data_IF_723366216450
#
_entry.id   IF_723366216450
#
_cell.length_a   1.000
_cell.length_b   1.000
_cell.length_c   1.000
_cell.angle_alpha   90.00
_cell.angle_beta   90.00
_cell.angle_gamma   90.00
#
_symmetry.space_group_name_H-M   'P 1'
#
loop_
_entity.id
_entity.type
_entity.pdbx_description
1 polymer ?
#
# COMPACT_ATOMS: atom_id res chain seq x y z
N UNK A 1 -73.52 20.43 -29.07
CA UNK A 1 -73.66 19.23 -28.07
C UNK A 1 -73.21 17.98 -29.03
N UNK A 2 -72.44 17.28 -28.25
CA UNK A 2 -72.10 15.98 -29.03
C UNK A 2 -70.41 16.08 -29.33
N UNK A 3 -69.52 16.36 -28.47
CA UNK A 3 -68.48 15.48 -28.74
C UNK A 3 -68.28 14.17 -28.92
N UNK A 4 -67.85 13.09 -30.12
CA UNK A 4 -67.18 12.36 -30.13
C UNK A 4 -65.62 12.18 -30.49
N UNK A 5 -65.44 11.26 -29.55
CA UNK A 5 -63.77 10.45 -29.17
C UNK A 5 -63.43 10.08 -30.62
N UNK A 6 -61.70 10.09 -30.74
CA UNK A 6 -61.15 9.88 -31.88
C UNK A 6 -60.45 9.07 -31.27
N UNK A 7 -60.79 7.68 -31.49
CA UNK A 7 -59.27 6.27 -31.06
C UNK A 7 -58.46 5.81 -31.86
N UNK A 8 -57.41 6.21 -31.30
CA UNK A 8 -56.00 6.43 -32.38
C UNK A 8 -55.30 4.97 -31.68
N UNK A 9 -55.56 4.05 -32.97
CA UNK A 9 -54.90 2.45 -32.66
C UNK A 9 -53.23 2.83 -32.75
N UNK A 10 -52.77 2.09 -31.77
CA UNK A 10 -50.92 2.00 -31.44
C UNK A 10 -50.82 0.85 -31.62
N UNK A 11 -49.78 1.12 -33.21
CA UNK A 11 -49.36 -0.30 -33.36
C UNK A 11 -47.63 -0.35 -32.57
N UNK A 12 -47.79 -1.45 -31.76
CA UNK A 12 -46.39 -2.08 -31.38
C UNK A 12 -45.56 -2.25 -32.02
N UNK A 13 -44.28 -2.19 -32.91
CA UNK A 13 -43.30 -3.05 -32.99
C UNK A 13 -42.56 -3.03 -32.01
N UNK A 14 -42.64 -4.97 -31.89
CA UNK A 14 -41.64 -5.33 -30.98
C UNK A 14 -40.10 -5.43 -31.43
N UNK A 15 -39.31 -4.94 -31.24
CA UNK A 15 -37.24 -5.22 -31.46
C UNK A 15 -37.59 -6.16 -30.49
N UNK A 16 -37.34 -7.27 -30.74
CA UNK A 16 -36.37 -8.71 -30.21
C UNK A 16 -34.48 -7.80 -29.93
N UNK A 17 -34.76 -7.28 -28.51
CA UNK A 17 -33.13 -7.27 -27.84
C UNK A 17 -32.33 -8.51 -27.27
N UNK A 18 -31.26 -9.02 -27.41
CA UNK A 18 -31.39 -9.95 -26.99
C UNK A 18 -30.76 -10.01 -25.50
N UNK A 19 -31.23 -10.68 -24.51
CA UNK A 19 -30.43 -10.80 -23.18
C UNK A 19 -29.21 -11.36 -23.39
N UNK A 20 -28.29 -10.14 -23.38
CA UNK A 20 -27.25 -11.11 -22.20
C UNK A 20 -27.04 -10.88 -20.93
N UNK A 21 -26.95 -12.21 -20.71
CA UNK A 21 -27.15 -12.29 -19.34
C UNK A 21 -25.94 -11.94 -18.56
N UNK A 22 -25.74 -10.42 -17.81
CA UNK A 22 -24.67 -10.58 -17.37
C UNK A 22 -24.66 -11.46 -16.24
N UNK A 23 -23.54 -11.94 -15.78
CA UNK A 23 -22.92 -13.04 -14.35
C UNK A 23 -23.57 -12.22 -13.81
N UNK A 24 -24.48 -12.60 -12.90
CA UNK A 24 -23.95 -11.92 -11.04
C UNK A 24 -22.45 -11.97 -10.57
N UNK A 25 -22.08 -11.07 -10.31
CA UNK A 25 -20.78 -10.98 -9.54
C UNK A 25 -21.42 -11.09 -8.39
N UNK A 26 -21.19 -12.95 -7.44
CA UNK A 26 -20.85 -12.73 -5.95
C UNK A 26 -19.94 -12.08 -5.57
N UNK A 27 -19.59 -11.79 -4.96
CA UNK A 27 -18.81 -10.95 -3.46
C UNK A 27 -18.20 -12.34 -3.35
N UNK A 28 -17.22 -12.63 -2.44
CA UNK A 28 -16.04 -13.51 -2.23
C UNK A 28 -16.94 -13.92 -1.01
N UNK A 29 -17.16 -15.13 -0.66
CA UNK A 29 -17.79 -15.27 0.49
C UNK A 29 -16.87 -14.76 1.56
N UNK A 30 -17.62 -14.34 2.63
CA UNK A 30 -17.09 -13.93 3.99
C UNK A 30 -16.74 -15.08 5.04
N UNK A 31 -16.12 -15.87 5.14
CA UNK A 31 -16.15 -16.55 5.71
C UNK A 31 -15.44 -15.98 7.13
N UNK A 32 -16.60 -15.95 8.32
CA UNK A 32 -16.28 -15.28 9.45
C UNK A 32 -15.30 -15.93 10.29
N UNK A 33 -14.53 -16.82 9.95
CA UNK A 33 -13.47 -17.90 10.70
C UNK A 33 -12.32 -17.31 10.87
N UNK A 34 -12.07 -16.09 9.47
CA UNK A 34 -11.02 -15.86 9.26
C UNK A 34 -9.72 -14.56 10.62
N UNK A 35 -10.05 -14.94 11.49
CA UNK A 35 -9.92 -13.81 12.51
C UNK A 35 -9.49 -14.55 13.72
N UNK A 36 -9.49 -15.48 14.42
CA UNK A 36 -9.49 -16.69 15.21
C UNK A 36 -7.95 -17.36 15.70
N UNK A 37 -7.89 -18.06 14.79
CA UNK A 37 -7.23 -19.35 13.99
C UNK A 37 -6.20 -18.75 13.15
N UNK A 38 -4.92 -19.75 12.65
CA UNK A 38 -4.00 -19.69 11.45
C UNK A 38 -5.17 -20.02 10.40
N UNK A 39 -5.24 -18.65 9.87
CA UNK A 39 -5.55 -18.27 8.47
C UNK A 39 -5.83 -19.49 7.53
N UNK A 40 -6.26 -20.89 7.50
CA UNK A 40 -5.53 -21.47 6.80
C UNK A 40 -5.73 -21.03 5.02
N UNK A 41 -4.48 -21.61 4.48
CA UNK A 41 -4.51 -20.98 3.25
C UNK A 41 -4.09 -21.75 1.97
N UNK A 42 -4.90 -21.99 1.06
CA UNK A 42 -4.58 -23.07 -0.53
C UNK A 42 -3.10 -23.34 -0.64
N UNK A 43 -2.75 -24.33 -0.68
CA UNK A 43 -1.06 -24.76 -0.99
C UNK A 43 -0.82 -23.83 -2.14
N UNK A 44 -2.02 -23.38 -3.48
CA UNK A 44 -1.76 -23.01 -4.76
C UNK A 44 -2.01 -21.24 -4.67
N UNK A 45 -2.39 -20.76 -3.32
CA UNK A 45 -2.43 -19.43 -3.03
C UNK A 45 -1.14 -18.76 -2.59
N UNK A 46 -0.98 -17.48 -2.88
CA UNK A 46 0.17 -16.31 -2.45
C UNK A 46 -0.74 -15.55 -1.48
N UNK A 47 -0.21 -15.29 -0.28
CA UNK A 47 -0.72 -14.32 0.52
C UNK A 47 0.03 -12.67 0.70
N UNK A 48 -0.74 -12.06 0.09
CA UNK A 48 0.64 -10.61 -0.03
C UNK A 48 -0.42 -9.63 0.92
N UNK A 49 0.43 -9.17 1.66
CA UNK A 49 -0.03 -8.30 2.88
C UNK A 49 0.33 -7.02 2.65
N UNK A 50 -0.36 -6.13 3.78
CA UNK A 50 0.33 -4.59 3.77
C UNK A 50 -0.35 -4.11 5.69
N UNK A 51 0.70 -4.14 6.66
CA UNK A 51 0.33 -3.73 7.69
C UNK A 51 1.86 -2.88 8.34
N UNK A 52 0.79 -1.80 8.81
CA UNK A 52 1.56 -0.47 9.69
C UNK A 52 1.58 -0.72 11.26
N UNK A 53 2.57 -0.86 11.63
CA UNK A 53 3.19 -1.66 13.17
C UNK A 53 3.64 -0.51 13.88
N UNK A 54 3.38 0.34 13.54
CA UNK A 54 3.60 1.60 14.28
C UNK A 54 5.21 1.24 15.29
N UNK A 55 6.26 0.78 14.65
CA UNK A 55 7.24 0.24 15.67
C UNK A 55 8.45 1.41 15.35
N UNK A 56 8.21 2.94 15.93
CA UNK A 56 9.06 3.92 15.61
C UNK A 56 9.06 4.26 17.39
N UNK A 57 10.37 5.18 17.26
CA UNK A 57 11.27 5.67 18.77
C UNK A 57 11.19 6.97 18.90
N UNK A 58 11.45 7.65 20.05
CA UNK A 58 12.06 9.14 20.49
C UNK A 58 13.10 10.00 19.14
N UNK A 59 14.11 8.65 19.23
CA UNK A 59 15.28 8.68 18.75
C UNK A 59 15.82 8.04 17.80
N UNK A 60 16.89 8.50 16.91
CA UNK A 60 17.51 7.50 16.29
C UNK A 60 18.35 5.85 16.90
N UNK A 61 17.37 4.80 16.38
CA UNK A 61 18.11 3.57 16.91
C UNK A 61 17.35 2.99 18.43
N UNK A 62 16.34 3.61 18.94
CA UNK A 62 15.99 3.35 19.88
C UNK A 62 14.88 1.88 19.68
N UNK A 63 14.40 2.06 18.55
CA UNK A 63 13.72 1.05 18.43
C UNK A 63 14.44 -0.91 17.77
N UNK A 64 15.65 -0.26 17.37
CA UNK A 64 16.41 -1.68 17.06
C UNK A 64 17.22 -1.95 18.86
N UNK A 65 17.46 -0.85 19.56
CA UNK A 65 17.70 -1.31 21.18
C UNK A 65 16.69 -2.10 21.68
N UNK A 66 15.33 -1.73 21.51
CA UNK A 66 14.50 -2.64 22.26
C UNK A 66 13.50 -4.18 21.76
N UNK A 67 13.76 -4.13 20.04
CA UNK A 67 13.86 -4.94 19.74
C UNK A 67 15.24 -6.09 19.96
N UNK A 68 16.01 -6.01 19.92
CA UNK A 68 17.45 -6.23 20.48
C UNK A 68 17.55 -6.74 21.78
N UNK A 69 16.46 -6.44 22.51
CA UNK A 69 16.81 -6.69 24.10
C UNK A 69 15.90 -7.80 23.95
N UNK A 70 14.79 -8.50 22.98
CA UNK A 70 13.80 -9.19 23.10
C UNK A 70 12.79 -9.51 23.59
N UNK A 71 12.29 -8.08 24.57
CA UNK A 71 11.55 -8.25 25.43
C UNK A 71 10.01 -7.30 25.07
N UNK A 72 10.32 -6.74 23.75
CA UNK A 72 9.79 -5.97 23.62
C UNK A 72 7.84 -6.27 23.24
N UNK A 73 7.09 -6.09 24.54
CA UNK A 73 5.51 -6.05 23.99
C UNK A 73 4.94 -5.83 22.90
N UNK A 74 5.72 -4.61 22.37
CA UNK A 74 4.41 -4.35 20.91
C UNK A 74 4.81 -5.45 19.88
N UNK A 75 6.40 -5.97 20.01
CA UNK A 75 6.72 -6.55 18.66
C UNK A 75 6.04 -8.03 19.04
N UNK A 76 6.26 -8.27 20.36
CA UNK A 76 5.49 -9.74 20.84
C UNK A 76 4.12 -9.63 20.13
N UNK A 77 3.11 -8.68 20.16
CA UNK A 77 1.76 -8.66 19.98
C UNK A 77 1.29 -8.86 18.58
N UNK A 78 2.19 -7.97 17.86
CA UNK A 78 2.44 -7.51 16.58
C UNK A 78 2.98 -8.82 15.07
N UNK A 79 3.61 -10.02 16.36
CA UNK A 79 4.77 -11.19 15.86
C UNK A 79 3.44 -11.86 16.13
N UNK A 80 2.67 -11.83 17.05
CA UNK A 80 1.78 -12.78 17.04
C UNK A 80 0.57 -12.73 15.88
N UNK A 81 0.32 -11.33 15.61
CA UNK A 81 -0.66 -11.25 14.38
C UNK A 81 -0.10 -11.89 13.24
N UNK A 82 1.43 -11.60 12.93
CA UNK A 82 2.23 -11.86 11.57
C UNK A 82 1.73 -13.51 11.74
N UNK A 83 2.23 -13.97 12.60
CA UNK A 83 2.45 -15.22 12.77
C UNK A 83 0.81 -15.93 12.67
N UNK A 84 -0.21 -15.47 13.09
CA UNK A 84 -1.52 -15.83 12.94
C UNK A 84 -1.89 -15.73 11.38
N UNK A 85 -1.43 -14.71 10.98
CA UNK A 85 -1.97 -14.57 9.28
C UNK A 85 -1.10 -15.16 8.37
N UNK A 86 0.47 -15.45 9.06
CA UNK A 86 1.20 -15.97 7.60
C UNK A 86 1.33 -15.75 6.16
N UNK A 87 1.49 -14.30 5.90
CA UNK A 87 1.48 -13.57 4.80
C UNK A 87 2.59 -13.98 3.83
N UNK A 88 2.40 -14.46 2.80
CA UNK A 88 4.13 -15.02 1.99
C UNK A 88 5.01 -13.49 1.73
N UNK A 89 4.34 -12.15 1.13
CA UNK A 89 4.98 -11.11 1.06
C UNK A 89 3.77 -10.51 1.47
N UNK A 90 4.56 -9.61 2.62
CA UNK A 90 4.54 -8.47 3.60
C UNK A 90 4.93 -6.97 3.17
N UNK A 91 4.23 -6.07 3.02
CA UNK A 91 4.79 -4.77 3.75
C UNK A 91 4.69 -4.69 4.99
N UNK A 92 5.56 -3.82 5.73
CA UNK A 92 5.77 -3.31 7.04
C UNK A 92 5.52 -1.52 6.95
N UNK A 93 4.34 -0.71 7.50
CA UNK A 93 4.68 0.38 7.12
C UNK A 93 5.05 1.02 9.12
N UNK A 94 5.46 1.56 9.12
CA UNK A 94 6.60 2.52 10.22
C UNK A 94 7.04 1.45 10.98
N UNK A 95 7.98 0.82 10.75
CA UNK A 95 9.08 0.47 11.38
C UNK A 95 10.76 1.57 10.98
N UNK A 96 11.41 1.43 11.95
CA UNK A 96 12.15 2.50 11.43
C UNK A 96 13.57 1.95 10.57
N UNK A 97 13.88 3.16 9.41
CA UNK A 97 15.11 2.37 8.47
C UNK A 97 16.48 2.94 9.17
N UNK A 98 17.33 1.20 9.58
CA UNK A 98 18.78 1.93 9.81
C UNK A 98 19.37 0.78 8.11
N UNK A 99 20.31 1.47 7.76
CA UNK A 99 20.81 1.02 6.71
C UNK A 99 21.20 0.00 6.31
N UNK A 100 21.61 -0.55 7.72
CA UNK A 100 22.32 -1.94 7.58
C UNK A 100 21.03 -2.91 7.96
N UNK A 101 20.11 -2.66 7.91
CA UNK A 101 18.40 -3.51 8.15
C UNK A 101 18.47 -3.95 9.64
N UNK A 102 19.21 -3.22 10.46
CA UNK A 102 18.90 -4.46 12.01
C UNK A 102 17.61 -4.28 12.62
N UNK A 103 17.24 -2.64 12.64
CA UNK A 103 15.99 -2.86 13.32
C UNK A 103 15.06 -4.26 12.91
N UNK A 104 14.95 -4.38 11.24
CA UNK A 104 14.11 -5.61 10.43
C UNK A 104 14.40 -6.81 11.05
N UNK A 105 15.94 -6.99 11.27
CA UNK A 105 16.47 -8.18 11.28
C UNK A 105 16.01 -8.68 12.58
N UNK A 106 15.85 -7.42 13.41
CA UNK A 106 15.80 -7.67 14.97
C UNK A 106 14.47 -7.75 15.14
N UNK A 107 13.77 -7.20 14.42
CA UNK A 107 12.17 -7.79 14.26
C UNK A 107 11.48 -9.36 13.96
N UNK A 108 12.48 -9.75 12.62
CA UNK A 108 12.35 -10.80 12.21
C UNK A 108 12.97 -11.99 12.68
N UNK A 109 14.16 -11.72 13.44
CA UNK A 109 14.78 -12.79 14.19
C UNK A 109 14.21 -13.09 15.31
N UNK A 110 13.98 -11.92 16.00
CA UNK A 110 14.13 -12.05 17.37
C UNK A 110 12.57 -12.26 17.71
N UNK A 111 11.08 -12.31 16.83
CA UNK A 111 10.20 -11.98 17.15
C UNK A 111 9.12 -12.99 15.85
N UNK A 112 9.28 -12.59 14.68
CA UNK A 112 8.69 -13.90 13.72
C UNK A 112 9.50 -15.02 13.80
N UNK A 113 10.92 -15.36 13.96
CA UNK A 113 10.73 -16.67 13.74
C UNK A 113 11.12 -17.55 15.08
N UNK A 114 10.57 -17.18 16.11
CA UNK A 114 10.22 -17.89 17.31
C UNK A 114 9.45 -18.40 17.60
N UNK A 115 8.81 -19.21 18.68
CA UNK A 115 7.58 -19.74 18.61
C UNK A 115 6.88 -20.83 17.85
N UNK A 116 6.02 -21.61 18.56
CA UNK A 116 5.51 -22.63 18.24
C UNK A 116 4.65 -22.21 16.32
N UNK A 117 4.52 -21.15 16.71
CA UNK A 117 4.06 -20.69 15.15
C UNK A 117 4.44 -19.65 14.67
N UNK A 118 6.35 -19.96 14.31
CA UNK A 118 7.37 -19.71 14.20
C UNK A 118 7.26 -19.26 12.59
N UNK A 119 7.52 -17.87 11.45
CA UNK A 119 7.21 -17.89 10.55
C UNK A 119 8.76 -17.09 10.25
N UNK A 120 9.43 -17.87 9.06
CA UNK A 120 10.67 -17.23 8.60
C UNK A 120 10.38 -16.44 7.19
N UNK A 121 11.40 -15.31 7.20
CA UNK A 121 11.01 -14.65 5.89
C UNK A 121 13.09 -13.99 5.71
N UNK A 122 13.31 -15.01 5.18
CA UNK A 122 14.89 -14.97 4.19
C UNK A 122 14.95 -13.61 3.30
N UNK A 123 14.11 -13.54 2.81
CA UNK A 123 14.46 -12.20 1.97
C UNK A 123 13.92 -10.93 2.25
N UNK A 124 14.37 -9.96 3.01
CA UNK A 124 14.03 -8.59 3.50
C UNK A 124 14.84 -7.74 3.22
N UNK A 125 14.14 -6.41 3.23
CA UNK A 125 14.79 -4.97 2.83
C UNK A 125 14.05 -3.66 3.29
N UNK A 126 14.97 -3.35 4.36
CA UNK A 126 14.53 -1.79 4.69
C UNK A 126 15.04 -0.84 3.63
N UNK A 127 13.62 -0.30 3.27
CA UNK A 127 13.54 0.44 2.28
C UNK A 127 13.63 1.79 2.73
N UNK A 128 15.01 2.61 2.19
CA UNK A 128 15.52 4.16 2.01
C UNK A 128 14.45 4.62 1.97
N UNK A 129 14.16 6.01 2.92
CA UNK A 129 12.81 7.04 3.05
C UNK A 129 13.60 8.20 3.35
N UNK A 130 12.71 9.15 3.02
CA UNK A 130 12.66 11.08 2.95
C UNK A 130 12.07 11.35 4.50
N UNK A 131 11.94 10.39 5.36
CA UNK A 131 11.59 10.83 6.41
C UNK A 131 12.59 11.33 7.37
N UNK A 132 12.71 12.41 7.84
CA UNK A 132 13.55 12.68 8.93
C UNK A 132 15.18 13.18 8.13
N UNK A 133 14.95 13.02 6.91
CA UNK A 133 16.31 13.28 6.15
C UNK A 133 16.30 15.00 5.86
N UNK A 134 16.97 15.39 6.68
CA UNK A 134 17.11 17.35 6.64
C UNK A 134 18.02 17.59 5.04
N UNK A 135 16.96 18.40 4.42
CA UNK A 135 17.20 19.34 3.34
C UNK A 135 18.53 20.31 4.05
N UNK A 136 18.54 21.30 3.10
CA UNK A 136 19.20 22.48 3.27
C UNK A 136 18.34 24.18 2.92
N UNK A 137 17.07 23.82 3.03
CA UNK A 137 16.36 24.69 2.88
C UNK A 137 15.27 25.00 3.82
N UNK A 138 14.97 26.13 4.40
CA UNK A 138 13.76 26.16 5.61
C UNK A 138 12.80 26.28 4.45
N UNK A 139 11.46 25.02 4.39
CA UNK A 139 10.15 24.54 4.16
C UNK A 139 8.98 25.25 4.82
N UNK A 140 9.15 25.52 6.26
CA UNK A 140 7.92 26.22 6.93
C UNK A 140 7.64 27.92 7.01
N UNK A 141 9.64 28.20 6.57
CA UNK A 141 9.62 29.63 6.83
C UNK A 141 9.46 30.16 7.98
N UNK A 142 10.22 29.78 9.04
CA UNK A 142 10.39 29.93 10.29
C UNK A 142 12.07 31.08 10.57
N UNK A 143 12.83 30.58 9.53
CA UNK A 143 13.99 30.95 9.50
C UNK A 143 14.94 30.17 10.14
N UNK A 144 14.79 28.87 10.69
CA UNK A 144 15.73 27.69 10.54
C UNK A 144 15.76 26.70 9.42
N UNK A 145 16.93 25.70 9.64
CA UNK A 145 16.96 24.27 8.78
C UNK A 145 16.76 23.45 9.88
N UNK A 146 15.81 22.96 10.50
CA UNK A 146 15.89 21.67 11.38
C UNK A 146 14.62 20.84 10.91
N UNK A 147 14.81 19.82 11.53
CA UNK A 147 13.66 18.69 12.10
C UNK A 147 13.07 19.09 12.63
N UNK A 148 11.36 18.68 12.58
CA UNK A 148 11.53 17.64 11.48
C UNK A 148 10.41 18.46 10.19
N UNK A 149 10.28 20.00 10.80
CA UNK A 149 9.58 20.56 9.19
C UNK A 149 10.48 20.90 8.48
N UNK A 150 11.50 20.49 8.44
CA UNK A 150 12.30 20.97 7.04
C UNK A 150 12.99 19.43 5.99
N UNK A 151 12.48 18.39 6.92
CA UNK A 151 12.86 17.50 6.62
C UNK A 151 11.96 16.76 5.20
N UNK A 152 12.50 16.26 4.43
CA UNK A 152 11.65 16.09 2.80
C UNK A 152 10.89 14.82 2.80
N UNK A 153 10.30 14.47 4.44
CA UNK A 153 9.38 13.69 4.92
C UNK A 153 9.38 13.96 6.52
N UNK A 154 8.52 14.50 6.91
CA UNK A 154 8.63 14.62 8.29
C UNK A 154 9.03 13.71 8.89
N UNK A 155 9.84 13.49 10.50
CA UNK A 155 10.18 12.81 10.84
C UNK A 155 11.32 13.46 12.06
N UNK A 156 11.46 13.05 13.12
CA UNK A 156 12.10 13.90 14.22
C UNK A 156 13.54 13.73 13.85
N UNK A 157 13.85 12.65 13.20
CA UNK A 157 15.04 11.90 13.01
C UNK A 157 15.48 10.89 11.39
N UNK A 158 16.45 11.02 11.47
CA UNK A 158 16.32 9.99 10.16
C UNK A 158 16.11 8.82 9.86
N UNK A 159 15.07 8.42 9.56
CA UNK A 159 14.88 6.98 9.36
C UNK A 159 13.50 6.54 10.39
N UNK A 160 13.24 7.89 10.60
CA UNK A 160 11.42 7.40 11.54
C UNK A 160 10.43 6.41 10.99
N UNK A 161 9.40 6.46 11.33
CA UNK A 161 8.05 5.87 10.20
C UNK A 161 8.46 5.44 8.70
N UNK A 162 9.37 4.30 8.63
CA UNK A 162 10.08 4.33 7.37
C UNK A 162 9.33 2.82 7.17
N UNK A 163 9.46 2.16 6.31
CA UNK A 163 8.38 0.82 5.40
C UNK A 163 9.75 -0.03 5.23
N UNK A 164 9.39 -1.30 5.21
CA UNK A 164 10.27 -2.73 5.13
C UNK A 164 9.11 -3.50 4.50
N UNK A 165 10.27 -4.52 3.46
CA UNK A 165 9.18 -5.66 2.85
C UNK A 165 9.92 -6.89 3.84
N UNK A 166 9.16 -8.71 3.72
CA UNK A 166 9.49 -9.52 4.53
C UNK A 166 8.84 -10.61 3.38
N UNK A 167 9.65 -11.26 3.16
CA UNK A 167 9.42 -12.00 1.66
C UNK A 167 9.60 -13.68 2.26
N UNK A 168 9.05 -14.33 1.74
CA UNK A 168 9.22 -15.91 1.37
C UNK A 168 9.99 -15.74 0.03
N UNK A 169 9.63 -15.26 -0.88
CA UNK A 169 10.55 -15.38 -2.02
C UNK A 169 11.51 -14.31 -2.59
N UNK A 170 11.79 -14.82 -3.67
CA UNK A 170 13.24 -13.80 -3.99
C UNK A 170 12.71 -12.14 -4.08
N UNK A 171 13.39 -11.41 -3.64
CA UNK A 171 13.45 -10.04 -4.00
C UNK A 171 14.41 -9.78 -5.14
N UNK A 172 14.18 -9.70 -6.30
CA UNK A 172 14.83 -9.05 -7.61
C UNK A 172 15.59 -7.74 -7.22
N UNK A 173 16.76 -7.69 -6.71
CA UNK A 173 17.25 -6.58 -5.97
C UNK A 173 18.07 -5.57 -7.13
N UNK A 174 18.50 -6.22 -7.85
CA UNK A 174 19.01 -5.97 -9.27
C UNK A 174 18.12 -5.06 -10.49
N UNK A 175 16.18 -5.00 -10.10
CA UNK A 175 15.48 -4.92 -10.73
C UNK A 175 14.86 -4.03 -10.16
N UNK A 176 14.77 -3.60 -9.15
CA UNK A 176 14.06 -2.59 -7.90
C UNK A 176 14.10 -1.02 -8.64
N UNK A 177 13.00 -0.68 -8.22
CA UNK A 177 12.81 1.08 -8.80
C UNK A 177 12.72 1.19 -7.82
N UNK A 178 13.28 2.61 -7.25
CA UNK A 178 12.53 3.77 -6.25
C UNK A 178 12.54 5.05 -6.78
N UNK A 179 11.42 6.01 -6.14
CA UNK A 179 11.51 7.36 -6.39
C UNK A 179 11.77 8.13 -5.08
N UNK A 180 12.95 7.83 -4.43
CA UNK A 180 12.45 8.44 -3.21
C UNK A 180 12.80 9.87 -3.49
N UNK A 181 14.25 9.84 -4.30
CA UNK A 181 14.15 11.56 -4.43
C UNK A 181 13.52 12.85 -6.00
N UNK A 182 12.45 11.40 -6.44
CA UNK A 182 11.58 12.53 -7.17
C UNK A 182 11.16 13.47 -6.87
N UNK A 183 11.43 14.53 -7.86
CA UNK A 183 10.46 15.38 -7.29
C UNK A 183 9.52 16.15 -7.45
N UNK A 184 8.36 16.31 -6.95
CA UNK A 184 7.15 16.98 -7.19
C UNK A 184 6.76 17.99 -8.11
N UNK A 185 7.47 18.74 -8.32
CA UNK A 185 7.51 19.58 -9.87
C UNK A 185 7.61 19.29 -11.20
N UNK A 186 8.07 18.20 -10.89
CA UNK A 186 8.32 17.54 -12.29
C UNK A 186 6.82 16.45 -12.48
N UNK A 187 6.14 16.37 -11.43
CA UNK A 187 4.76 15.93 -12.57
C UNK A 187 3.76 17.14 -13.16
N UNK A 188 3.42 16.39 -14.14
CA UNK A 188 2.50 17.12 -14.75
C UNK A 188 0.99 17.46 -14.29
N UNK A 189 0.75 19.21 -14.09
CA UNK A 189 -0.24 19.50 -13.22
C UNK A 189 -0.02 19.08 -12.08
N UNK A 190 1.36 18.79 -11.14
CA UNK A 190 1.58 18.73 -10.21
C UNK A 190 0.34 19.60 -8.93
N UNK A 191 -0.23 19.21 -8.07
CA UNK A 191 -0.80 20.16 -7.08
C UNK A 191 0.21 21.48 -6.19
N UNK A 192 0.19 22.08 -6.56
CA UNK A 192 1.24 23.10 -5.99
C UNK A 192 0.41 23.81 -4.72
N UNK A 193 0.62 23.51 -3.87
CA UNK A 193 -0.16 24.36 -2.74
C UNK A 193 -0.12 26.48 -2.78
N UNK A 194 -1.16 26.87 -2.30
CA UNK A 194 -1.38 28.19 -2.63
C UNK A 194 -2.20 28.80 -1.57
N UNK A 195 -1.47 30.12 -0.59
CA UNK A 195 -1.77 30.85 0.28
C UNK A 195 -3.75 31.15 0.25
N UNK A 196 -4.22 30.33 1.21
CA UNK A 196 -5.94 31.12 0.99
C UNK A 196 -6.30 32.16 1.16
N UNK A 197 -5.22 33.02 1.42
CA UNK A 197 -5.34 34.63 1.83
C UNK A 197 -5.18 35.44 0.40
N UNK A 198 -4.23 35.14 0.30
CA UNK A 198 -3.36 36.21 -1.13
C UNK A 198 -3.60 34.88 -2.72
N UNK A 199 -4.06 34.25 -2.60
CA UNK A 199 -3.57 33.06 -3.56
C UNK A 199 -2.50 33.38 -4.53
N UNK A 200 -1.51 33.54 -3.79
CA UNK A 200 -0.02 33.17 -4.45
C UNK A 200 -0.45 31.73 -4.17
N UNK A 201 1.30 31.10 -4.46
CA UNK A 201 1.79 29.93 -4.83
C UNK A 201 2.48 30.14 -2.70
N UNK A 202 2.17 29.15 -2.05
CA UNK A 202 2.88 28.31 -0.55
C UNK A 202 4.10 28.94 -0.70
N UNK A 203 4.53 28.09 -1.35
CA UNK A 203 6.16 27.85 -1.43
C UNK A 203 6.60 28.85 -2.53
N UNK A 204 8.09 29.55 -2.11
CA UNK A 204 8.75 29.98 -3.09
C UNK A 204 9.20 28.96 -4.38
N UNK A 205 9.75 29.69 -5.40
CA UNK A 205 9.87 28.48 -6.15
C UNK A 205 11.51 27.79 -6.43
N UNK A 206 11.78 28.43 -5.60
CA UNK A 206 13.11 27.54 -5.07
C UNK A 206 12.86 26.21 -4.17
N UNK A 207 11.45 26.44 -3.04
CA UNK A 207 11.45 25.55 -2.17
C UNK A 207 10.71 24.55 -2.88
N UNK A 208 9.78 25.06 -4.12
CA UNK A 208 8.63 24.16 -4.89
C UNK A 208 9.29 23.24 -5.93
N UNK A 209 10.57 23.67 -6.35
CA UNK A 209 11.25 22.94 -7.43
C UNK A 209 12.45 21.78 -6.22
N UNK A 210 12.69 21.86 -5.00
CA UNK A 210 13.70 20.97 -4.07
C UNK A 210 12.69 20.14 -3.57
N UNK A 211 11.17 20.10 -3.01
CA UNK A 211 10.20 19.33 -2.80
C UNK A 211 10.48 17.77 -3.06
N UNK A 212 10.60 16.84 -2.71
CA UNK A 212 10.34 15.19 -3.50
C UNK A 212 9.05 15.00 -3.30
N UNK A 213 8.52 14.23 -4.22
CA UNK A 213 6.72 13.90 -4.30
C UNK A 213 6.83 13.00 -3.15
N UNK A 214 7.72 11.36 -2.88
CA UNK A 214 7.45 10.67 -2.08
C UNK A 214 7.98 11.16 -0.47
N UNK A 215 6.74 11.66 0.28
CA UNK A 215 7.26 11.80 1.84
C UNK A 215 8.40 10.31 2.46
N UNK A 216 7.91 9.25 2.33
CA UNK A 216 9.02 8.09 2.46
C UNK A 216 9.65 7.68 1.20
N UNK A 217 8.99 6.73 0.31
CA UNK A 217 9.37 6.67 -0.75
C UNK A 217 8.44 5.69 -1.66
N UNK A 218 8.63 5.72 -2.40
CA UNK A 218 7.39 5.05 -3.44
C UNK A 218 8.57 3.93 -4.11
N UNK A 219 8.23 2.54 -3.91
CA UNK A 219 9.38 1.39 -4.22
C UNK A 219 8.39 0.63 -5.83
N UNK A 220 9.20 0.14 -6.56
CA UNK A 220 8.54 -0.87 -7.23
C UNK A 220 9.38 -2.27 -6.87
N UNK A 221 9.00 -3.25 -6.16
CA UNK A 221 10.21 -4.19 -5.91
C UNK A 221 9.17 -5.46 -6.87
N UNK A 222 10.66 -6.15 -7.62
CA UNK A 222 10.00 -7.16 -7.94
C UNK A 222 10.19 -8.53 -7.12
N UNK A 223 9.21 -9.60 -6.80
CA UNK A 223 8.91 -10.83 -6.02
C UNK A 223 9.46 -11.60 -7.26
N UNK A 224 10.24 -12.66 -7.28
CA UNK A 224 10.29 -13.74 -7.77
C UNK A 224 9.37 -14.84 -7.24
N UNK A 225 8.38 -15.07 -8.05
CA UNK A 225 7.37 -16.14 -7.40
C UNK A 225 7.41 -17.54 -8.09
N UNK A 226 8.16 -18.56 -7.55
CA UNK A 226 7.89 -19.85 -8.17
C UNK A 226 6.58 -20.49 -8.89
N UNK A 227 6.55 -20.84 -10.17
CA UNK A 227 5.08 -21.14 -10.48
C UNK A 227 4.96 -22.73 -10.19
N UNK A 228 3.46 -22.87 -10.12
CA UNK A 228 3.13 -24.27 -9.98
C UNK A 228 3.72 -25.80 -10.09
N UNK A 229 4.21 -25.43 -11.16
CA UNK A 229 4.95 -26.95 -11.27
C UNK A 229 6.48 -27.11 -10.66
N UNK A 230 7.02 -26.16 -10.69
CA UNK A 230 8.55 -26.14 -9.77
C UNK A 230 8.53 -26.59 -8.69
N UNK A 231 7.46 -27.08 -7.48
CA UNK A 231 7.77 -28.11 -6.73
C UNK A 231 7.36 -29.33 -6.90
N UNK A 232 6.72 -29.76 -8.44
CA UNK A 232 6.51 -31.33 -8.60
C UNK A 232 7.53 -32.02 -9.46
N UNK A 233 8.29 -31.17 -10.15
CA UNK A 233 9.33 -32.19 -10.85
C UNK A 233 11.10 -31.66 -10.41
N UNK A 234 11.52 -32.30 -9.75
CA UNK A 234 12.84 -32.49 -9.21
C UNK A 234 13.06 -33.60 -11.13
N UNK A 235 13.63 -32.50 -12.17
CA UNK A 235 14.17 -33.20 -13.08
C UNK A 235 13.51 -32.94 -14.35
N UNK A 236 14.35 -31.96 -15.37
CA UNK A 236 13.78 -31.36 -16.86
C UNK A 236 12.59 -30.75 -17.24
N UNK A 237 11.54 -29.75 -15.92
CA UNK A 237 11.22 -28.14 -16.40
C UNK A 237 11.76 -27.35 -16.04
N UNK A 238 12.04 -26.35 -17.20
CA UNK A 238 12.44 -25.27 -16.79
C UNK A 238 11.36 -24.01 -16.68
N UNK A 239 10.82 -23.86 -15.13
CA UNK A 239 10.17 -23.13 -14.41
C UNK A 239 10.31 -21.64 -14.22
N UNK A 240 10.85 -20.87 -14.91
CA UNK A 240 11.22 -19.91 -14.53
C UNK A 240 10.44 -19.08 -13.48
N UNK A 241 11.02 -18.71 -12.22
CA UNK A 241 9.54 -17.61 -11.54
C UNK A 241 9.09 -16.31 -12.41
N UNK A 242 7.75 -16.13 -11.98
CA UNK A 242 7.65 -14.87 -12.54
C UNK A 242 7.61 -13.69 -11.66
N UNK A 243 7.88 -12.32 -12.20
CA UNK A 243 7.61 -11.47 -11.34
C UNK A 243 6.30 -11.27 -10.61
N UNK A 244 6.26 -10.51 -9.61
CA UNK A 244 4.86 -10.05 -8.90
C UNK A 244 5.95 -8.56 -8.11
N UNK A 245 5.27 -7.25 -8.98
CA UNK A 245 5.62 -6.50 -8.89
C UNK A 245 4.88 -6.21 -7.12
N UNK A 246 5.63 -5.98 -5.94
CA UNK A 246 4.84 -5.00 -5.18
C UNK A 246 5.67 -3.65 -4.80
N UNK A 247 4.38 -2.73 -5.51
CA UNK A 247 4.39 -1.50 -5.70
C UNK A 247 3.87 -0.66 -4.11
N UNK A 248 5.35 -0.55 -3.74
CA UNK A 248 5.24 0.01 -1.99
C UNK A 248 5.11 1.51 -1.58
N UNK A 249 4.16 2.11 -0.99
CA UNK A 249 4.58 3.41 -0.80
C UNK A 249 3.46 3.31 0.66
N UNK A 250 3.98 4.45 1.28
CA UNK A 250 2.92 5.37 2.45
C UNK A 250 3.13 6.70 2.45
N UNK A 251 2.26 7.15 1.80
CA UNK A 251 2.28 8.87 1.59
C UNK A 251 2.06 9.26 3.03
N UNK A 252 1.95 10.50 2.83
CA UNK A 252 2.32 12.17 3.52
C UNK A 252 0.87 11.33 4.36
N UNK A 253 0.26 11.98 5.41
CA UNK A 253 -1.00 11.74 6.31
C UNK A 253 -2.08 12.92 5.84
N UNK A 254 -2.47 13.23 5.29
CA UNK A 254 -3.34 14.57 4.57
C UNK A 254 -3.84 15.30 5.60
N UNK A 255 -3.56 15.73 6.56
CA UNK A 255 -3.96 16.77 8.13
C UNK A 255 -2.20 17.08 8.10
N UNK A 256 -2.46 17.78 9.25
CA UNK A 256 -0.91 18.29 10.34
C UNK A 256 -0.62 19.73 9.91
N UNK A 257 -1.37 20.18 8.58
CA UNK A 257 -0.97 21.66 7.68
C UNK A 257 -2.32 23.03 7.78
N UNK A 258 -2.22 23.98 7.64
CA UNK A 258 -2.99 24.95 7.34
C UNK A 258 -4.07 24.84 6.01
N UNK A 259 -4.97 25.65 6.17
CA UNK A 259 -5.97 26.14 4.73
C UNK A 259 -4.85 25.69 3.70
N UNK A 260 -3.54 26.13 3.28
CA UNK A 260 -2.95 25.98 1.91
C UNK A 260 -3.06 24.16 1.78
N UNK A 261 -3.39 23.57 2.40
CA UNK A 261 -3.45 21.81 2.05
C UNK A 261 -2.40 21.06 1.87
N UNK A 262 -1.45 21.50 1.70
CA UNK A 262 -0.18 21.03 1.26
C UNK A 262 -0.14 19.44 1.42
N UNK A 263 -0.39 18.93 2.69
CA UNK A 263 -0.42 17.28 2.87
C UNK A 263 -1.59 16.97 2.12
N UNK A 264 -2.77 17.38 2.37
CA UNK A 264 -3.46 16.70 1.39
C UNK A 264 -3.72 16.74 -0.10
N UNK A 265 -2.65 17.84 -0.43
CA UNK A 265 -2.32 17.73 -2.30
C UNK A 265 -1.14 16.84 -2.16
N UNK A 266 -0.24 16.97 -0.91
CA UNK A 266 1.03 15.81 -1.45
C UNK A 266 0.22 14.32 -1.47
N UNK A 267 -0.47 13.52 -0.43
CA UNK A 267 -0.88 12.77 -0.37
C UNK A 267 -1.55 12.44 -1.61
N UNK A 268 -2.28 13.50 -2.08
CA UNK A 268 -2.62 13.11 -3.68
C UNK A 268 -2.29 12.49 -4.67
N UNK A 269 -1.49 13.48 -5.22
CA UNK A 269 -0.22 13.14 -6.08
C UNK A 269 0.78 11.87 -5.92
N UNK A 270 1.14 11.57 -4.31
CA UNK A 270 1.62 10.51 -4.21
C UNK A 270 0.80 9.35 -4.70
N UNK A 271 -0.53 9.55 -4.20
CA UNK A 271 -1.67 8.46 -5.06
C UNK A 271 -1.58 8.12 -6.48
N UNK A 272 -1.77 9.38 -6.93
CA UNK A 272 -1.69 9.49 -8.37
C UNK A 272 -0.68 8.84 -9.00
N UNK A 273 0.60 9.30 -8.26
CA UNK A 273 2.05 8.75 -9.10
C UNK A 273 1.92 7.35 -9.20
N UNK A 274 0.80 6.08 -8.54
CA UNK A 274 0.92 4.89 -8.97
C UNK A 274 0.20 4.52 -10.07
N UNK A 275 -1.38 5.30 -9.95
CA UNK A 275 -2.04 5.47 -11.27
C UNK A 275 -1.94 5.79 -12.79
N UNK A 276 -1.09 6.83 -12.06
CA UNK A 276 0.01 6.97 -13.44
C UNK A 276 0.97 5.82 -13.83
N UNK A 277 1.78 5.68 -13.21
CA UNK A 277 2.98 4.53 -13.29
C UNK A 277 2.23 3.34 -13.40
N UNK A 278 1.26 3.13 -13.59
CA UNK A 278 0.69 2.11 -14.19
C UNK A 278 -0.12 1.71 -15.24
N UNK A 279 -1.00 3.16 -15.73
CA UNK A 279 -1.36 3.68 -16.75
C UNK A 279 -0.60 4.12 -18.02
N UNK A 280 0.61 4.62 -17.79
CA UNK A 280 1.52 5.59 -18.60
C UNK A 280 2.60 4.80 -18.73
N UNK A 281 3.58 3.62 -19.14
CA UNK A 281 4.69 2.65 -19.36
C UNK A 281 5.32 3.67 -19.83
N UNK A 282 5.20 4.80 -21.12
CA UNK A 282 6.02 5.29 -22.00
C UNK A 282 6.47 7.05 -21.39
N UNK A 283 5.34 7.13 -20.15
CA UNK A 283 5.81 8.44 -19.37
C UNK A 283 7.30 9.20 -18.98
N UNK A 284 8.01 9.71 -20.28
CA UNK A 284 9.35 10.21 -19.71
C UNK A 284 9.31 11.33 -18.45
N UNK A 285 8.44 11.65 -17.85
CA UNK A 285 8.57 12.66 -16.60
C UNK A 285 8.59 11.84 -15.36
N UNK A 286 8.50 10.03 -15.62
CA UNK A 286 8.60 9.40 -14.55
C UNK A 286 10.00 8.76 -14.85
N UNK A 287 11.16 9.17 -13.74
CA UNK A 287 12.24 8.93 -13.38
C UNK A 287 12.59 8.32 -12.28
N UNK A 288 13.00 7.18 -12.25
CA UNK A 288 13.54 6.70 -10.78
C UNK A 288 14.92 7.30 -10.49
N UNK A 289 15.02 6.80 -9.44
CA UNK A 289 16.70 7.64 -8.62
C UNK A 289 17.86 6.86 -9.12
N UNK A 290 17.48 5.87 -9.98
CA UNK A 290 18.99 5.31 -10.96
C UNK A 290 18.64 5.75 -12.42
N UNK A 291 17.51 6.70 -12.50
CA UNK A 291 17.95 7.52 -14.00
C UNK A 291 16.55 6.52 -15.39
N UNK A 292 16.27 5.32 -14.89
CA UNK A 292 15.36 4.61 -16.05
C UNK A 292 14.34 5.46 -16.01
N UNK A 293 13.82 5.28 -16.92
CA UNK A 293 12.32 6.53 -17.61
C UNK A 293 11.44 4.93 -17.75
N UNK A 294 10.24 5.80 -17.35
CA UNK A 294 9.00 5.02 -17.73
C UNK A 294 8.09 5.14 -16.38
N UNK A 295 7.04 4.40 -16.77
CA UNK A 295 6.40 3.56 -15.81
C UNK A 295 6.48 2.03 -15.96
N UNK A 296 5.68 1.32 -15.00
CA UNK A 296 5.38 -0.06 -15.42
C UNK A 296 5.02 -0.74 -16.36
N UNK A 297 6.05 -1.38 -17.01
CA UNK A 297 6.46 -2.12 -18.53
C UNK A 297 5.48 -3.59 -18.13
N UNK A 298 4.98 -3.67 -19.61
CA UNK A 298 4.68 -5.09 -19.34
C UNK A 298 5.64 -6.35 -20.08
N UNK A 299 5.59 -7.50 -18.84
CA UNK A 299 6.50 -8.29 -19.87
C UNK A 299 6.12 -9.15 -21.28
N UNK A 300 7.41 -9.19 -21.92
CA UNK A 300 6.93 -9.88 -23.55
C UNK A 300 5.78 -10.65 -23.88
N UNK A 301 5.18 -11.27 -22.76
CA UNK A 301 4.06 -12.39 -23.15
C UNK A 301 3.47 -11.93 -22.66
N UNK A 302 2.92 -10.81 -21.47
CA UNK A 302 1.87 -10.49 -20.97
C UNK A 302 2.11 -9.53 -20.30
N UNK A 303 0.71 -8.89 -19.27
CA UNK A 303 0.86 -7.55 -18.52
C UNK A 303 1.85 -7.77 -17.46
N UNK A 304 2.29 -7.18 -17.10
CA UNK A 304 2.66 -7.17 -15.91
C UNK A 304 1.77 -7.39 -13.92
N UNK A 305 2.05 -8.01 -13.64
CA UNK A 305 1.73 -8.41 -12.61
C UNK A 305 2.02 -8.01 -11.30
N UNK A 306 0.92 -6.98 -10.91
CA UNK A 306 1.59 -6.04 -9.38
C UNK A 306 0.59 -6.26 -8.45
N UNK A 307 0.76 -5.85 -7.25
CA UNK A 307 0.22 -5.21 -6.17
C UNK A 307 0.89 -4.04 -5.23
N UNK A 308 -0.55 -2.95 -5.60
CA UNK A 308 -0.27 -1.73 -4.77
C UNK A 308 -0.08 -1.58 -3.00
N UNK A 309 0.47 -2.03 -2.61
CA UNK A 309 0.69 -1.88 -0.66
C UNK A 309 0.92 -1.34 -0.01
N UNK A 310 -0.17 -0.52 0.82
CA UNK A 310 0.55 -0.07 1.55
C UNK A 310 -0.56 0.98 2.93
N UNK A 311 0.07 1.85 3.82
CA UNK A 311 -0.82 2.77 4.15
C UNK A 311 -1.07 4.30 3.39
N UNK A 312 -1.90 4.03 2.53
CA UNK A 312 -1.99 4.89 1.80
C UNK A 312 -2.88 6.69 2.51
N UNK A 313 -3.20 6.43 3.60
CA UNK A 313 -3.45 7.89 3.96
C UNK A 313 -4.87 8.18 3.67
N UNK A 314 -5.56 7.73 2.56
CA UNK A 314 -6.53 8.37 1.59
C UNK A 314 -7.82 7.30 1.98
N UNK A 315 -8.98 7.45 2.42
CA UNK A 315 -10.23 7.01 2.14
C UNK A 315 -10.94 7.63 1.22
N UNK A 316 -11.58 6.53 0.54
CA UNK A 316 -12.97 7.11 -0.74
C UNK A 316 -13.66 7.52 -0.50
N UNK A 317 -14.24 7.78 0.77
CA UNK A 317 -15.30 8.36 1.60
C UNK A 317 -15.17 9.25 2.14
N UNK A 318 -14.52 9.52 3.50
CA UNK A 318 -14.31 10.38 4.34
C UNK A 318 -12.62 10.62 4.27
N UNK A 319 -12.26 11.23 6.28
CA UNK A 319 -11.67 12.18 6.43
C UNK A 319 -11.18 13.04 5.27
N UNK A 320 -9.77 13.70 5.75
CA UNK A 320 -9.61 14.84 5.03
C UNK A 320 -8.51 15.16 3.64
N UNK A 321 -8.04 13.69 3.16
CA UNK A 321 -7.29 13.81 2.15
C UNK A 321 -8.52 13.96 0.99
N UNK A 322 -7.82 14.63 -0.42
CA UNK A 322 -8.49 14.98 -1.49
C UNK A 322 -9.09 13.31 -2.44
N UNK A 323 -10.29 13.34 -2.04
CA UNK A 323 -11.15 11.91 -1.95
C UNK A 323 -10.50 11.53 -4.06
N UNK A 324 -10.45 12.32 -4.71
CA UNK A 324 -10.06 12.08 -6.11
C UNK A 324 -8.93 10.94 -6.12
N UNK A 325 -7.77 11.46 -5.34
CA UNK A 325 -6.60 10.48 -5.08
C UNK A 325 -6.84 8.87 -5.17
N UNK A 326 -7.57 8.66 -4.39
CA UNK A 326 -7.72 7.03 -3.63
C UNK A 326 -8.80 6.66 -4.62
N UNK A 327 -9.63 7.37 -4.67
CA UNK A 327 -10.96 7.01 -6.00
C UNK A 327 -10.66 6.94 -7.27
N UNK A 328 -9.37 7.29 -8.07
CA UNK A 328 -9.19 7.48 -9.07
C UNK A 328 -7.89 5.82 -9.02
N UNK A 329 -7.31 5.70 -8.62
CA UNK A 329 -6.63 4.56 -8.12
C UNK A 329 -7.26 3.37 -8.17
N UNK A 330 -8.26 3.13 -7.19
CA UNK A 330 -9.07 1.77 -6.76
C UNK A 330 -10.06 1.77 -8.26
N UNK A 331 -10.39 2.97 -9.31
CA UNK A 331 -11.26 3.03 -10.49
C UNK A 331 -10.52 2.43 -11.43
N UNK A 332 -9.17 2.34 -11.57
CA UNK A 332 -8.39 2.11 -12.51
C UNK A 332 -8.47 1.08 -13.50
N UNK A 333 -9.01 0.95 -14.41
CA UNK A 333 -8.90 -0.76 -15.29
C UNK A 333 -7.78 -1.75 -15.29
N UNK A 334 -6.54 -1.37 -14.46
CA UNK A 334 -5.56 -2.26 -14.34
C UNK A 334 -5.75 -2.98 -12.97
N UNK A 335 -6.50 -2.25 -11.98
CA UNK A 335 -6.30 -2.58 -10.66
C UNK A 335 -7.90 -3.09 -9.98
N UNK A 336 -7.97 -4.23 -9.29
CA UNK A 336 -8.55 -4.78 -8.59
C UNK A 336 -9.16 -4.30 -7.34
N UNK A 337 -10.08 -3.35 -6.50
CA UNK A 337 -10.53 -3.33 -5.38
C UNK A 337 -10.61 -4.85 -4.72
N UNK A 338 -10.19 -5.67 -3.80
CA UNK A 338 -10.54 -6.86 -3.69
C UNK A 338 -11.53 -6.49 -2.26
N UNK A 339 -11.79 -5.45 -1.57
CA UNK A 339 -13.11 -4.54 -0.82
C UNK A 339 -12.81 -5.62 0.39
N UNK A 340 -11.40 -6.12 0.82
CA UNK A 340 -11.56 -6.55 2.01
C UNK A 340 -11.89 -6.13 3.67
N UNK A 341 -12.91 -7.14 4.50
CA UNK A 341 -13.62 -6.69 5.35
C UNK A 341 -12.88 -7.67 6.77
N UNK A 342 -13.61 -6.78 8.16
CA UNK A 342 -14.43 -7.43 9.03
C UNK A 342 -14.99 -7.64 10.10
N UNK A 343 -15.58 -9.00 10.24
CA UNK A 343 -17.09 -8.68 10.40
C UNK A 343 -17.47 -7.74 11.49
N UNK A 344 -17.22 -6.99 12.50
CA UNK A 344 -17.19 -5.81 13.03
C UNK A 344 -17.35 -4.37 12.86
N UNK A 345 -15.88 -4.33 11.63
CA UNK A 345 -15.59 -2.95 11.39
C UNK A 345 -15.78 -2.62 9.50
N UNK A 346 -16.37 -4.20 9.20
CA UNK A 346 -16.11 -3.52 7.53
C UNK A 346 -14.99 -3.54 6.75
N UNK A 347 -15.21 -2.67 5.91
CA UNK A 347 -13.75 -2.30 5.12
C UNK A 347 -12.62 -1.57 5.86
N UNK A 348 -12.86 -0.99 7.08
CA UNK A 348 -12.17 0.05 7.73
C UNK A 348 -10.69 -1.01 8.22
N UNK A 349 -9.80 -0.04 8.17
CA UNK A 349 -8.76 -0.43 8.36
C UNK A 349 -7.75 0.19 9.58
N UNK A 350 -7.96 1.39 10.12
CA UNK A 350 -7.85 1.76 11.09
C UNK A 350 -8.83 2.40 11.78
N UNK A 351 -8.16 2.68 13.27
CA UNK A 351 -8.90 3.76 13.83
C UNK A 351 -8.59 4.59 15.07
N UNK A 352 -9.27 6.24 14.43
CA UNK A 352 -8.57 7.24 15.22
C UNK A 352 -9.32 8.15 15.28
N UNK A 353 -9.29 8.11 17.24
CA UNK A 353 -10.33 8.61 17.99
C UNK A 353 -11.16 7.63 17.65
N UNK A 354 -12.33 8.26 17.87
CA UNK A 354 -13.90 7.70 17.03
C UNK A 354 -14.16 7.52 15.96
N UNK A 355 -12.80 7.76 14.69
CA UNK A 355 -13.70 7.43 13.55
C UNK A 355 -12.55 5.81 13.08
N UNK A 356 -13.56 5.64 12.55
CA UNK A 356 -12.89 4.13 11.69
C UNK A 356 -13.16 4.53 10.51
N UNK A 357 -11.77 4.37 9.78
CA UNK A 357 -11.52 4.46 7.77
C UNK A 357 -10.35 3.37 7.32
N UNK A 358 -10.98 3.18 6.08
CA UNK A 358 -10.17 2.50 4.68
C UNK A 358 -9.09 3.76 4.68
N UNK A 359 -7.40 3.18 5.09
CA UNK A 359 -6.45 4.07 4.74
C UNK A 359 -5.65 2.87 4.35
N UNK A 360 -5.26 1.38 4.50
CA UNK A 360 -4.38 0.59 4.68
C UNK A 360 -5.09 -0.08 3.53
N UNK A 361 -4.04 -0.70 2.21
CA UNK A 361 -4.74 -1.28 0.76
C UNK A 361 -3.36 -2.28 0.55
N UNK A 362 -4.64 -3.15 -0.37
CA UNK A 362 -3.28 -4.31 -0.82
C UNK A 362 -4.19 -4.37 -1.83
N UNK A 363 -3.89 -4.07 -3.26
CA UNK A 363 -4.63 -3.87 -4.55
C UNK A 363 -3.75 -4.56 -5.85
N UNK A 364 -4.18 -5.37 -6.20
CA UNK A 364 -4.15 -6.14 -6.71
C UNK A 364 -4.16 -5.80 -8.26
N UNK A 365 -3.63 -6.03 -9.35
CA UNK A 365 -3.50 -5.82 -10.70
C UNK A 365 -5.03 -7.06 -11.22
N UNK A 366 -5.57 -5.98 -12.45
CA UNK A 366 -6.59 -6.70 -12.72
C UNK A 366 -6.59 -8.57 -13.77
N UNK A 367 -5.56 -8.92 -13.48
CA UNK A 367 -5.08 -10.06 -14.19
C UNK A 367 -4.18 -11.05 -13.16
N UNK A 368 -4.35 -10.86 -12.53
CA UNK A 368 -4.52 -11.58 -10.86
C UNK A 368 -5.90 -12.14 -10.29
N UNK A 369 -5.60 -13.44 -10.37
CA UNK A 369 -7.01 -14.06 -9.76
C UNK A 369 -6.76 -13.56 -8.22
N UNK A 370 -8.01 -13.30 -7.38
CA UNK A 370 -8.23 -12.75 -5.84
C UNK A 370 -9.18 -14.13 -5.28
N UNK A 371 -8.42 -14.91 -4.37
CA UNK A 371 -9.36 -16.06 -3.75
C UNK A 371 -10.02 -15.79 -2.74
N UNK A 372 -9.33 -15.07 -2.04
CA UNK A 372 -9.56 -14.50 -0.97
C UNK A 372 -9.27 -12.58 -0.13
N UNK A 373 -9.69 -12.30 0.94
CA UNK A 373 -9.19 -10.79 1.67
C UNK A 373 -10.01 -10.88 2.34
N UNK A 374 -9.14 -10.07 3.39
CA UNK A 374 -9.68 -9.52 4.68
C UNK A 374 -8.89 -8.22 5.44
N UNK A 375 -9.66 -8.04 6.59
CA UNK A 375 -8.80 -6.94 7.61
C UNK A 375 -9.00 -7.80 8.62
N UNK A 376 -7.66 -7.91 9.82
CA UNK A 376 -7.52 -8.34 10.65
C UNK A 376 -7.98 -7.73 11.86
N UNK A 377 -9.24 -7.77 12.24
CA UNK A 377 -9.71 -7.34 13.16
C UNK A 377 -10.52 -7.87 13.86
N UNK A 378 -10.85 -9.08 14.54
CA UNK A 378 -11.18 -9.55 15.35
C UNK A 378 -11.61 -8.93 16.51
N UNK A 379 -12.85 -9.56 17.40
CA UNK A 379 -13.79 -9.48 18.43
C UNK A 379 -12.02 -9.06 19.36
N UNK A 380 -12.58 -7.53 20.06
CA UNK A 380 -11.67 -7.10 21.34
C UNK A 380 -11.36 -7.95 22.36
N UNK A 381 -12.62 -9.26 22.84
CA UNK A 381 -12.04 -9.97 23.97
C UNK A 381 -11.31 -11.48 23.59
N UNK A 382 -11.25 -11.55 22.04
CA UNK A 382 -10.21 -12.59 21.44
C UNK A 382 -8.58 -12.16 22.21
N UNK A 383 -8.25 -13.32 21.95
CA UNK A 383 -7.00 -13.41 21.84
C UNK A 383 -6.04 -12.21 20.97
N UNK A 384 -6.54 -12.84 19.68
CA UNK A 384 -5.54 -11.93 18.56
C UNK A 384 -5.98 -10.26 18.92
N UNK A 385 -7.54 -9.90 19.26
CA UNK A 385 -8.24 -9.13 19.38
C UNK A 385 -7.94 -8.15 20.59
N UNK A 386 -6.77 -8.61 21.32
CA UNK A 386 -5.77 -8.23 22.26
C UNK A 386 -4.75 -7.19 21.78
N UNK A 387 -4.34 -8.34 20.94
CA UNK A 387 -2.82 -7.84 20.08
C UNK A 387 -2.72 -6.91 19.08
N UNK A 388 -3.98 -6.85 18.35
CA UNK A 388 -4.26 -6.09 17.22
C UNK A 388 -4.13 -4.39 17.62
N UNK A 389 -4.37 -4.45 18.97
CA UNK A 389 -4.42 -3.10 19.88
C UNK A 389 -2.62 -2.65 19.86
N UNK A 390 -1.66 -3.25 19.51
CA UNK A 390 -0.39 -2.63 19.23
C UNK A 390 -0.09 -1.92 18.49
N UNK A 391 -0.86 -1.27 17.42
CA UNK A 391 -1.17 -0.36 16.42
C UNK A 391 -2.45 0.13 16.40
N UNK A 392 -2.69 1.40 15.73
CA UNK A 392 -4.06 2.04 15.76
C UNK A 392 -4.26 1.31 14.28
N UNK A 393 -3.75 0.79 13.21
CA UNK A 393 -3.78 0.52 12.31
C UNK A 393 -4.19 -1.56 11.83
N UNK A 394 -4.74 -1.59 10.98
CA UNK A 394 -5.21 -3.36 10.65
C UNK A 394 -4.14 -4.39 9.70
N UNK A 395 -3.71 -4.98 10.15
CA UNK A 395 -3.12 -5.55 8.53
C UNK A 395 -4.83 -6.16 7.68
N UNK A 396 -4.06 -5.92 6.13
CA UNK A 396 -4.61 -5.62 5.19
C UNK A 396 -3.99 -6.96 4.28
N UNK A 397 -4.96 -8.13 3.95
CA UNK A 397 -4.28 -9.20 3.13
C UNK A 397 -5.44 -9.73 1.55
N UNK A 398 -4.75 -9.95 0.68
CA UNK A 398 -5.43 -11.25 -0.27
C UNK A 398 -4.70 -12.38 -0.18
N UNK A 399 -5.39 -13.63 -0.84
CA UNK A 399 -5.03 -14.40 -1.15
C UNK A 399 -5.13 -14.43 -2.97
N UNK A 400 -3.67 -14.55 -3.62
CA UNK A 400 -4.04 -14.54 -4.73
C UNK A 400 -3.55 -15.96 -5.38
N UNK A 401 -3.98 -16.55 -6.76
CA UNK A 401 -3.83 -17.90 -7.10
C UNK A 401 -2.47 -17.66 -7.65
N UNK A 402 -1.49 -18.85 -7.17
CA UNK A 402 0.16 -19.07 -7.25
C UNK A 402 -0.46 -18.69 -9.38
N UNK A 403 1.06 -18.27 -10.12
CA UNK A 403 1.02 -18.35 -11.34
C UNK A 403 1.30 -19.36 -11.94
N UNK A 404 0.39 -19.78 -13.08
CA UNK A 404 1.14 -20.89 -13.77
C UNK A 404 1.56 -20.64 -14.96
N UNK A 405 2.60 -21.71 -14.86
CA UNK A 405 4.04 -21.60 -16.20
C UNK A 405 3.14 -21.37 -17.42
N UNK A 406 3.87 -20.27 -18.43
CA UNK A 406 3.68 -19.68 -19.81
C UNK A 406 3.88 -21.15 -20.41
#
# INVERSE_FOLDING_TARGET
MNLRLATTVFVACIALVPNVSCGQDNPPTSDSSATEESVEKSPNAIRVASFNVSLYGKKAGEVAERLLAGDDSQATDLATVIQTVRPDILLLCEIDHDADGRTLDAFADGYLANGDAAIDYPYRWSIPTNTGLLGKLDLDSDGDVELPTDAHGFGQYPGQYAMAILSRFEIDRDAIRTFQTFRWSTMPDALKPVDPVTGRSYYSDTVWQSLRLSSKNHADVPILIPTSQSEASAGNGNSNPQALHLLASHPTPPVFDGKEDRNGKRNHDEIRFWNEYISKPDAEWIIDDSGTVGGLQSDSAADAMFVIAGDLNSDPKQGDSLRSGIANLISNPRVQDAMPTSSQHGISTAKFGRNEIRVDYVLPSSNLHVLRSAVVWPDAKTDLGKRVRATDHRMVWIDIERPSPQ
#
